data_IF_927763927942
#
_entry.id   IF_927763927942
#
_cell.length_a   1.000
_cell.length_b   1.000
_cell.length_c   1.000
_cell.angle_alpha   90.00
_cell.angle_beta   90.00
_cell.angle_gamma   90.00
#
_symmetry.space_group_name_H-M   'P 1'
#
loop_
_entity.id
_entity.type
_entity.pdbx_description
1 polymer ?
#
# COMPACT_ATOMS: atom_id res chain seq x y z
N UNK A 1 -18.95 5.08 17.15
CA UNK A 1 -19.55 3.67 16.91
C UNK A 1 -18.23 2.68 15.83
N UNK A 2 -17.78 2.01 15.55
CA UNK A 2 -16.67 1.58 15.00
C UNK A 2 -17.32 0.48 13.40
N UNK A 3 -18.42 0.90 12.83
CA UNK A 3 -19.20 0.64 11.83
C UNK A 3 -19.49 -1.25 11.98
N UNK A 4 -19.75 -1.20 10.83
CA UNK A 4 -19.78 -3.07 10.63
C UNK A 4 -18.02 -3.33 10.59
N UNK A 5 -17.97 -4.24 11.33
CA UNK A 5 -16.63 -5.07 11.51
C UNK A 5 -16.40 -5.64 9.93
N UNK A 6 -17.49 -6.33 9.28
CA UNK A 6 -17.70 -7.51 7.83
C UNK A 6 -17.66 -6.61 6.68
N UNK A 7 -17.69 -5.62 6.89
CA UNK A 7 -18.27 -4.69 5.27
C UNK A 7 -17.02 -4.62 4.44
N UNK A 8 -15.77 -4.97 4.73
CA UNK A 8 -14.99 -5.94 4.02
C UNK A 8 -15.26 -7.14 3.48
N UNK A 9 -16.05 -7.83 3.47
CA UNK A 9 -16.58 -9.31 2.55
C UNK A 9 -17.50 -9.15 1.72
N UNK A 10 -17.68 -7.49 1.55
CA UNK A 10 -17.95 -7.25 -0.21
C UNK A 10 -17.19 -6.82 -1.40
N UNK A 11 -15.96 -7.05 -0.98
CA UNK A 11 -14.93 -6.81 -1.71
C UNK A 11 -14.18 -8.45 -1.53
N UNK A 12 -14.53 -9.72 -1.49
CA UNK A 12 -14.01 -10.54 -1.62
C UNK A 12 -13.33 -11.41 -2.80
N UNK A 13 -14.17 -10.65 -3.71
CA UNK A 13 -13.80 -11.16 -5.00
C UNK A 13 -12.58 -10.19 -5.64
N UNK A 14 -12.45 -9.36 -4.84
CA UNK A 14 -11.02 -8.02 -5.36
C UNK A 14 -9.55 -9.09 -5.52
N UNK A 15 -9.05 -8.98 -6.50
CA UNK A 15 -7.91 -9.35 -6.15
C UNK A 15 -6.45 -8.87 -5.21
N UNK A 16 -6.70 -8.05 -4.52
CA UNK A 16 -6.10 -6.94 -3.69
C UNK A 16 -7.07 -7.33 -2.13
N UNK A 17 -7.77 -8.43 -2.14
CA UNK A 17 -8.40 -8.40 -0.61
C UNK A 17 -7.61 -9.06 0.28
N UNK A 18 -6.76 -10.01 -0.01
CA UNK A 18 -6.19 -10.43 1.01
C UNK A 18 -4.84 -9.73 1.27
N UNK A 19 -4.27 -8.92 0.54
CA UNK A 19 -3.53 -8.16 0.81
C UNK A 19 -4.06 -7.33 1.38
N UNK A 20 -5.25 -6.26 1.18
CA UNK A 20 -5.79 -5.10 2.30
C UNK A 20 -5.88 -5.97 3.48
N UNK A 21 -6.49 -7.02 3.57
CA UNK A 21 -5.90 -7.57 4.99
C UNK A 21 -4.61 -7.45 5.98
N UNK A 22 -4.69 -8.52 4.72
CA UNK A 22 -2.44 -8.45 5.45
C UNK A 22 -1.92 -7.05 5.81
N UNK A 23 -2.39 -6.49 5.09
CA UNK A 23 -1.79 -5.11 5.42
C UNK A 23 -2.05 -4.79 6.56
N UNK A 24 -3.85 -4.52 6.78
CA UNK A 24 -4.00 -3.18 8.26
C UNK A 24 -3.55 -4.50 9.13
N UNK A 25 -3.53 -5.78 8.98
CA UNK A 25 -3.29 -7.16 10.50
C UNK A 25 -1.61 -6.45 10.44
N UNK A 26 -1.02 -6.45 9.74
CA UNK A 26 0.80 -6.34 9.97
C UNK A 26 1.00 -5.07 10.26
N UNK A 27 0.78 -3.96 9.65
CA UNK A 27 1.36 -2.22 9.66
C UNK A 27 0.41 -1.64 9.90
N UNK A 28 -1.02 -1.11 9.34
CA UNK A 28 -1.98 -0.50 9.67
C UNK A 28 -2.80 -0.31 11.18
N UNK A 29 -3.29 -1.51 11.83
CA UNK A 29 -3.83 -0.81 13.26
C UNK A 29 -2.98 -1.31 14.35
N UNK A 30 -1.41 -1.93 14.20
CA UNK A 30 -0.44 -1.83 14.91
C UNK A 30 0.48 -1.06 14.89
N UNK A 31 1.00 -0.17 14.43
CA UNK A 31 1.52 0.97 14.27
C UNK A 31 1.19 1.94 15.07
N UNK A 32 -0.01 2.31 15.67
CA UNK A 32 -0.20 3.02 16.47
C UNK A 32 -0.51 2.65 17.82
N UNK A 33 0.38 0.90 18.46
CA UNK A 33 1.69 0.72 19.39
C UNK A 33 2.46 1.63 19.54
N UNK A 34 2.47 2.10 20.71
CA UNK A 34 4.00 3.24 20.98
C UNK A 34 5.25 1.90 21.28
N UNK A 35 5.38 0.80 21.22
CA UNK A 35 5.53 -0.58 21.57
C UNK A 35 5.77 -1.01 19.62
N UNK A 36 5.27 -0.88 19.12
CA UNK A 36 5.19 -1.07 17.73
C UNK A 36 6.70 -1.07 17.08
N UNK A 37 7.51 -2.31 16.94
CA UNK A 37 8.75 -2.20 15.93
C UNK A 37 9.02 -1.55 14.94
N UNK A 38 9.20 -0.38 14.62
CA UNK A 38 9.29 0.16 13.53
C UNK A 38 10.67 -0.08 13.10
N UNK A 39 11.30 -0.26 12.03
CA UNK A 39 12.27 0.02 11.14
C UNK A 39 12.47 1.57 10.74
N UNK A 40 13.90 2.39 11.12
CA UNK A 40 14.20 3.69 10.62
C UNK A 40 14.21 4.05 8.82
N UNK A 41 13.71 5.00 8.91
CA UNK A 41 13.99 5.56 7.46
C UNK A 41 14.58 5.25 6.52
N UNK A 42 16.05 5.28 6.97
CA UNK A 42 17.09 4.64 6.03
C UNK A 42 17.25 3.26 5.61
N UNK A 43 16.28 2.02 6.64
CA UNK A 43 16.19 1.26 6.19
C UNK A 43 15.37 1.00 4.50
N UNK A 44 14.50 1.90 4.60
CA UNK A 44 13.75 2.43 3.59
C UNK A 44 14.52 2.71 2.32
N UNK A 45 15.22 3.72 2.51
CA UNK A 45 15.28 4.33 1.19
C UNK A 45 16.33 3.40 0.29
N UNK A 46 16.69 2.58 0.36
CA UNK A 46 17.88 1.25 -1.13
C UNK A 46 16.39 1.28 -1.75
N UNK A 47 15.21 0.81 -0.68
CA UNK A 47 13.66 0.14 -1.94
C UNK A 47 13.33 1.45 -2.14
N UNK A 48 13.06 2.76 -1.97
CA UNK A 48 12.79 3.60 -2.68
C UNK A 48 13.42 4.27 -3.71
N UNK A 49 14.70 4.13 -3.75
CA UNK A 49 15.54 4.40 -4.81
C UNK A 49 15.55 3.35 -5.94
N UNK A 50 15.40 1.89 -5.40
CA UNK A 50 15.44 0.67 -6.64
C UNK A 50 13.42 0.66 -6.73
N UNK A 51 12.90 1.50 -6.32
CA UNK A 51 11.24 1.54 -7.13
C UNK A 51 11.25 2.35 -8.11
N UNK A 52 11.97 3.92 -7.65
CA UNK A 52 12.12 4.82 -8.78
C UNK A 52 13.28 4.81 -9.49
N UNK A 53 13.99 3.72 -9.21
CA UNK A 53 15.24 3.95 -10.34
C UNK A 53 14.79 3.66 -11.89
N UNK A 54 13.68 3.51 -11.93
CA UNK A 54 13.42 2.78 -13.65
C UNK A 54 11.79 3.64 -13.78
N UNK A 55 11.67 4.45 -14.78
CA UNK A 55 10.48 5.52 -14.97
C UNK A 55 9.26 4.07 -15.37
N UNK A 56 7.99 4.06 -14.77
CA UNK A 56 7.10 3.43 -15.33
C UNK A 56 6.36 3.98 -17.18
N UNK A 57 6.73 3.67 -17.81
CA UNK A 57 6.37 4.02 -19.15
C UNK A 57 5.18 3.41 -19.59
N UNK A 58 4.00 2.42 -18.29
CA UNK A 58 3.03 1.62 -19.02
C UNK A 58 2.36 2.47 -17.12
N UNK A 59 2.40 2.95 -16.08
CA UNK A 59 2.13 3.24 -15.14
C UNK A 59 0.10 3.90 -15.05
N UNK A 60 -0.46 3.00 -15.26
CA UNK A 60 -1.94 3.51 -15.27
C UNK A 60 -2.24 4.31 -14.85
N UNK A 61 -1.76 4.90 -13.42
CA UNK A 61 -1.91 6.37 -12.73
C UNK A 61 -1.27 7.49 -13.74
N UNK A 62 0.14 7.37 -14.02
CA UNK A 62 0.60 8.43 -14.65
C UNK A 62 -0.31 8.35 -15.92
N UNK A 63 -0.54 7.64 -16.58
CA UNK A 63 -1.67 7.58 -18.00
C UNK A 63 -2.59 8.49 -17.63
N UNK A 64 -3.32 7.65 -16.50
CA UNK A 64 -4.40 8.80 -16.46
C UNK A 64 -4.34 9.90 -15.62
N UNK A 65 -3.02 10.73 -15.23
CA UNK A 65 -3.33 11.89 -15.22
C UNK A 65 -2.82 12.82 -15.99
N UNK A 66 -1.57 12.11 -17.39
CA UNK A 66 -0.86 13.37 -17.73
C UNK A 66 -0.76 12.16 -19.32
N UNK A 67 -1.61 11.73 -19.29
CA UNK A 67 -1.43 10.79 -21.18
C UNK A 67 -0.55 10.20 -21.39
N UNK A 68 -0.61 9.71 -22.63
CA UNK A 68 1.03 8.59 -22.89
C UNK A 68 1.77 9.89 -23.28
N UNK A 69 3.05 9.39 -22.94
CA UNK A 69 4.11 10.56 -23.39
C UNK A 69 4.93 9.21 -24.38
N UNK A 70 4.84 10.29 -25.53
CA UNK A 70 5.20 10.35 -26.74
C UNK A 70 6.37 9.89 -27.30
#
# INVERSE_FOLDING_TARGET
SGGDRNVRELFSDSPWYQDAINFCHEYDQNCFDPDYDSETLDFFIPMINNFFAKPKADDPEEVARYGKRT
#
